data_IF_949601250203
#
_entry.id   IF_949601250203
#
_cell.length_a   1.000
_cell.length_b   1.000
_cell.length_c   1.000
_cell.angle_alpha   90.00
_cell.angle_beta   90.00
_cell.angle_gamma   90.00
#
_symmetry.space_group_name_H-M   'P 1'
#
loop_
_entity.id
_entity.type
_entity.pdbx_description
1 polymer ?
#
# COMPACT_ATOMS: atom_id res chain seq x y z
N UNK A 1 4.90 -20.61 4.99
CA UNK A 1 5.28 -20.14 6.33
C UNK A 1 6.88 -19.36 5.73
N UNK A 2 6.82 -18.01 6.08
CA UNK A 2 7.47 -16.95 5.21
C UNK A 2 8.37 -16.87 6.28
N UNK A 3 9.84 -16.69 5.90
CA UNK A 3 11.05 -16.14 7.62
C UNK A 3 10.29 -14.66 7.18
N UNK A 4 10.49 -13.90 8.55
CA UNK A 4 9.79 -12.60 9.46
C UNK A 4 10.78 -11.80 8.57
N UNK A 5 12.08 -12.11 8.26
CA UNK A 5 12.83 -10.93 7.50
C UNK A 5 12.80 -10.97 5.83
N UNK A 6 12.21 -11.08 4.93
CA UNK A 6 11.33 -11.23 4.21
C UNK A 6 10.69 -11.51 3.51
N UNK A 7 9.64 -11.79 4.52
CA UNK A 7 8.05 -12.02 4.22
C UNK A 7 7.25 -10.73 3.80
N UNK A 8 7.11 -9.79 4.17
CA UNK A 8 6.40 -8.01 3.48
C UNK A 8 7.44 -7.84 2.29
N UNK A 9 8.73 -7.92 1.75
CA UNK A 9 9.01 -7.79 0.74
C UNK A 9 8.53 -9.29 -0.49
N UNK A 10 8.21 -10.17 -0.24
CA UNK A 10 7.85 -11.54 -1.19
C UNK A 10 6.08 -11.00 -1.25
N UNK A 11 5.57 -10.83 -0.57
CA UNK A 11 4.09 -10.52 -0.61
C UNK A 11 3.92 -9.08 -1.60
N UNK A 12 5.04 -8.61 -1.29
CA UNK A 12 4.63 -7.10 -2.28
C UNK A 12 5.52 -7.01 -3.82
N UNK A 13 5.97 -8.01 -3.75
CA UNK A 13 6.63 -8.32 -4.69
C UNK A 13 5.56 -9.44 -5.78
N UNK A 14 4.70 -10.15 -4.86
CA UNK A 14 3.93 -11.03 -5.95
C UNK A 14 2.55 -10.35 -5.82
N UNK A 15 2.02 -9.26 -4.92
CA UNK A 15 1.13 -8.13 -5.22
C UNK A 15 1.04 -7.09 -6.22
N UNK A 16 2.70 -6.68 -6.90
CA UNK A 16 2.57 -6.33 -7.97
C UNK A 16 3.43 -6.67 -9.42
N UNK A 17 3.70 -7.63 -9.41
CA UNK A 17 3.58 -8.72 -10.20
C UNK A 17 3.06 -8.45 -11.21
N UNK A 18 3.36 -8.88 -12.58
CA UNK A 18 2.41 -8.68 -13.59
C UNK A 18 1.22 -9.91 -13.94
N UNK A 19 1.57 -10.78 -13.10
CA UNK A 19 0.41 -11.39 -12.68
C UNK A 19 0.12 -12.36 -11.42
N UNK A 20 -0.05 -11.05 -10.53
CA UNK A 20 -0.51 -12.05 -9.28
C UNK A 20 -1.48 -13.05 -8.76
N UNK A 21 -0.59 -13.60 -8.41
CA UNK A 21 -2.13 -15.03 -7.48
C UNK A 21 -3.12 -15.03 -7.40
N UNK A 22 -4.14 -15.91 -8.01
CA UNK A 22 -5.68 -15.77 -7.30
C UNK A 22 -5.95 -15.60 -6.01
N UNK A 23 -4.80 -16.05 -4.91
CA UNK A 23 -4.78 -16.62 -3.82
C UNK A 23 -3.81 -16.20 -3.22
N UNK A 24 -3.23 -15.48 -2.05
CA UNK A 24 -1.71 -16.11 -1.07
C UNK A 24 -2.46 -16.01 0.22
N UNK A 25 -1.79 -17.38 0.98
CA UNK A 25 -2.13 -17.84 2.50
C UNK A 25 -0.63 -17.94 3.09
N UNK A 26 -0.41 -16.53 3.86
CA UNK A 26 0.91 -16.58 4.54
C UNK A 26 0.61 -16.31 6.30
N UNK A 27 1.66 -17.47 6.55
CA UNK A 27 2.38 -17.23 8.07
C UNK A 27 3.45 -16.02 8.29
N UNK A 28 3.02 -15.10 8.99
CA UNK A 28 3.77 -13.87 9.24
C UNK A 28 3.84 -13.08 10.67
N UNK A 29 4.71 -12.03 11.17
CA UNK A 29 4.02 -11.53 12.69
C UNK A 29 3.07 -11.26 12.29
N UNK A 30 2.59 -11.15 13.70
CA UNK A 30 1.52 -10.52 13.82
C UNK A 30 1.19 -9.06 13.63
N UNK A 31 2.25 -7.91 13.78
CA UNK A 31 2.60 -6.81 13.41
C UNK A 31 2.20 -6.42 12.12
N UNK A 32 2.89 -7.89 11.54
CA UNK A 32 3.11 -7.49 9.58
C UNK A 32 1.50 -7.77 8.80
N UNK A 33 0.98 -8.76 9.69
CA UNK A 33 -0.89 -8.84 9.50
C UNK A 33 -1.49 -7.75 9.57
N UNK A 34 -1.25 -7.59 10.97
CA UNK A 34 -1.79 -6.11 11.08
C UNK A 34 -1.99 -4.54 10.28
N UNK A 35 -0.86 -4.85 9.76
CA UNK A 35 -0.25 -3.23 8.91
C UNK A 35 -0.78 -3.72 7.44
N UNK A 36 -0.45 -4.93 6.72
CA UNK A 36 -1.55 -5.33 5.82
C UNK A 36 -2.80 -5.04 5.79
N UNK A 37 -3.58 -4.97 7.27
CA UNK A 37 -5.29 -5.18 7.17
C UNK A 37 -5.33 -3.79 7.62
N UNK A 38 -4.60 -2.87 7.86
CA UNK A 38 -4.64 -1.56 8.43
C UNK A 38 -5.57 -0.39 7.77
N UNK A 39 -6.66 0.23 8.10
CA UNK A 39 -7.34 1.02 7.55
C UNK A 39 -6.78 2.71 7.78
N UNK A 40 -7.18 3.38 6.41
CA UNK A 40 -6.80 4.98 6.53
C UNK A 40 -7.16 5.34 8.19
N UNK A 41 -6.29 6.64 8.37
CA UNK A 41 -6.37 7.04 9.65
C UNK A 41 -5.85 6.39 11.05
N UNK A 42 -5.30 4.75 10.94
CA UNK A 42 -4.76 4.12 11.81
C UNK A 42 -3.15 4.40 12.05
N UNK A 43 -2.46 4.59 13.34
CA UNK A 43 -1.33 4.40 13.32
C UNK A 43 -0.45 3.55 12.76
N UNK A 44 -0.72 2.15 12.29
CA UNK A 44 0.09 1.30 11.37
C UNK A 44 -0.51 1.26 10.22
N UNK A 45 -1.32 2.05 9.66
CA UNK A 45 -1.39 1.85 8.31
C UNK A 45 -0.64 3.14 7.41
N UNK A 46 0.31 2.48 6.61
CA UNK A 46 1.32 2.79 5.76
C UNK A 46 1.84 2.12 4.03
N UNK A 47 2.47 2.50 3.93
CA UNK A 47 3.01 1.92 2.71
C UNK A 47 3.08 0.20 2.18
N UNK A 48 3.15 -0.55 3.51
CA UNK A 48 2.53 -2.05 3.06
C UNK A 48 1.34 -2.22 3.21
N UNK A 49 0.56 -1.46 3.80
CA UNK A 49 -0.73 -1.77 3.28
C UNK A 49 -1.56 -0.99 2.43
N UNK A 50 -1.01 -0.04 1.77
CA UNK A 50 -1.19 -0.07 0.63
C UNK A 50 -1.00 0.02 -1.07
N UNK A 51 0.55 -0.89 -0.34
CA UNK A 51 0.97 -1.93 -1.47
C UNK A 51 0.17 -3.11 -1.84
N UNK A 52 -0.21 -3.71 -0.62
CA UNK A 52 -0.63 -5.26 -0.84
C UNK A 52 -2.25 -4.74 -1.23
N UNK A 53 -3.01 -4.07 -0.17
CA UNK A 53 -4.64 -3.92 -1.01
C UNK A 53 -4.32 -2.85 -1.88
N UNK A 54 -3.68 -2.65 -2.85
CA UNK A 54 -3.59 -2.35 -4.42
C UNK A 54 -4.09 -3.59 -5.03
N UNK A 55 -3.85 -4.79 -4.95
CA UNK A 55 -3.90 -5.96 -5.88
C UNK A 55 -5.07 -6.59 -4.94
N UNK A 56 -5.05 -7.11 -3.72
CA UNK A 56 -5.46 -7.94 -2.69
C UNK A 56 -6.29 -7.72 -1.49
N UNK A 57 -7.23 -8.05 -0.96
CA UNK A 57 -8.51 -7.85 -0.37
C UNK A 57 -7.71 -9.38 1.29
N UNK A 58 -7.48 -8.50 2.40
CA UNK A 58 -7.32 -9.29 3.52
C UNK A 58 -8.48 -10.13 3.57
N UNK A 59 -8.90 -11.17 3.44
CA UNK A 59 -10.38 -12.14 3.78
C UNK A 59 -10.36 -12.65 5.09
N UNK A 60 -9.10 -13.20 5.45
CA UNK A 60 -9.35 -14.04 7.16
C UNK A 60 -7.98 -13.57 7.48
N UNK A 61 -7.48 -13.88 8.77
CA UNK A 61 -6.80 -13.99 9.40
C UNK A 61 -7.00 -14.51 10.85
N UNK A 62 -6.05 -15.49 11.50
CA UNK A 62 -5.92 -16.54 12.57
C UNK A 62 -4.75 -15.84 13.81
N UNK A 63 -4.89 -16.39 14.52
CA UNK A 63 -3.13 -16.07 15.46
C UNK A 63 -2.69 -17.36 15.65
N UNK A 64 -1.41 -17.72 14.90
CA UNK A 64 -0.71 -19.07 15.46
C UNK A 64 0.09 -18.94 16.66
N UNK A 65 -0.01 -19.48 17.60
CA UNK A 65 0.52 -19.20 19.14
C UNK A 65 1.73 -19.61 18.96
N UNK A 66 2.68 -19.34 19.40
CA UNK A 66 4.55 -19.18 19.31
C UNK A 66 4.51 -20.60 20.03
N UNK A 67 3.71 -21.51 20.67
CA UNK A 67 4.29 -22.98 20.53
C UNK A 67 4.02 -23.87 19.52
N UNK A 68 3.38 -23.37 18.66
CA UNK A 68 3.08 -23.93 17.24
C UNK A 68 4.48 -23.75 16.78
N UNK A 69 5.95 -23.15 16.72
CA UNK A 69 6.94 -23.17 16.40
C UNK A 69 8.26 -23.71 16.50
N UNK A 70 8.99 -24.04 16.32
CA UNK A 70 10.24 -25.03 16.72
C UNK A 70 11.49 -24.01 15.85
N UNK A 71 12.20 -23.31 16.18
CA UNK A 71 12.63 -22.80 17.61
C UNK A 71 11.39 -21.66 18.04
N UNK A 72 10.91 -21.84 19.46
CA UNK A 72 10.33 -20.48 19.58
C UNK A 72 10.16 -19.39 19.25
N UNK A 73 9.36 -18.44 18.14
CA UNK A 73 9.78 -16.73 18.35
C UNK A 73 9.41 -16.35 19.19
N UNK A 74 9.99 -14.80 19.34
CA UNK A 74 9.89 -14.31 20.20
C UNK A 74 8.56 -13.15 20.30
N UNK A 75 8.08 -12.87 19.36
CA UNK A 75 6.90 -12.57 18.87
C UNK A 75 5.87 -13.05 18.71
N UNK A 76 4.63 -12.84 18.74
CA UNK A 76 3.17 -13.50 18.00
C UNK A 76 3.54 -13.51 16.68
N UNK A 77 2.51 -14.74 16.10
CA UNK A 77 2.42 -15.03 14.76
C UNK A 77 0.86 -15.30 14.22
N UNK A 78 0.86 -14.24 13.19
CA UNK A 78 -0.49 -14.68 12.51
C UNK A 78 -0.52 -15.67 10.85
N UNK A 79 -1.41 -16.58 10.61
CA UNK A 79 -1.62 -16.18 9.48
C UNK A 79 -2.75 -15.58 8.70
N UNK A 80 -2.46 -15.11 7.30
CA UNK A 80 -3.45 -14.27 6.52
C UNK A 80 -3.61 -14.82 5.48
N UNK A 81 -5.09 -14.66 4.75
CA UNK A 81 -5.36 -14.97 3.39
C UNK A 81 -5.56 -13.40 2.68
N UNK A 82 -5.19 -13.73 1.73
CA UNK A 82 -5.40 -12.42 0.44
C UNK A 82 -5.53 -12.93 -0.49
N UNK A 83 -6.94 -12.38 -0.83
CA UNK A 83 -7.84 -12.65 -2.37
C UNK A 83 -7.02 -11.98 -2.95
N UNK A 84 -6.60 -11.65 -4.12
CA UNK A 84 -7.14 -10.94 -5.28
C UNK A 84 -8.20 -10.24 -6.04
N UNK A 85 -8.40 -8.66 -6.12
CA UNK A 85 -9.61 -8.48 -6.46
C UNK A 85 -10.36 -9.03 -7.75
N UNK A 86 -11.21 -8.35 -7.91
CA UNK A 86 -11.69 -8.99 -9.18
C UNK A 86 -11.34 -8.18 -10.41
N UNK A 87 -10.98 -7.01 -9.97
CA UNK A 87 -10.73 -6.14 -11.57
C UNK A 87 -9.30 -5.46 -10.43
N UNK A 88 -8.62 -5.13 -11.51
CA UNK A 88 -7.24 -3.90 -11.11
C UNK A 88 -7.63 -2.75 -11.12
N UNK A 89 -6.91 -2.51 -9.90
CA UNK A 89 -7.63 -0.79 -10.08
C UNK A 89 -6.80 0.42 -10.90
N UNK A 90 -5.26 -0.63 -11.14
CA UNK A 90 -4.32 -0.28 -11.47
C UNK A 90 -3.33 -1.03 -12.70
N UNK A 91 -2.75 -0.61 -13.72
CA UNK A 91 -2.23 -1.48 -14.89
C UNK A 91 -1.06 -0.67 -15.08
N UNK A 92 -0.10 -1.62 -15.66
CA UNK A 92 0.69 -1.11 -16.21
C UNK A 92 2.07 0.43 -15.64
N UNK A 93 1.94 1.52 -16.23
CA UNK A 93 2.86 2.28 -15.98
C UNK A 93 2.34 2.90 -14.65
N UNK A 94 0.68 2.90 -14.54
CA UNK A 94 0.37 3.77 -13.35
C UNK A 94 0.24 2.72 -11.74
N UNK A 95 0.72 1.71 -11.90
CA UNK A 95 1.41 0.93 -11.04
C UNK A 95 2.74 1.38 -10.18
N UNK A 96 3.46 2.05 -10.96
CA UNK A 96 4.99 2.10 -10.96
C UNK A 96 4.84 3.75 -10.63
N UNK A 97 3.97 4.40 -11.24
CA UNK A 97 3.92 6.13 -10.48
C UNK A 97 2.71 6.07 -9.06
N UNK A 98 2.21 5.25 -8.82
CA UNK A 98 1.15 4.50 -7.46
C UNK A 98 2.06 4.52 -6.57
N UNK A 99 3.25 3.62 -7.06
CA UNK A 99 4.42 2.66 -5.92
C UNK A 99 5.47 3.84 -5.44
N UNK A 100 5.92 4.83 -6.54
CA UNK A 100 6.11 6.31 -6.34
C UNK A 100 5.42 7.07 -5.24
N UNK A 101 4.32 7.29 -5.42
CA UNK A 101 3.67 7.98 -4.83
C UNK A 101 3.39 7.73 -3.21
N UNK A 102 3.22 6.73 -3.34
CA UNK A 102 2.83 5.78 -1.95
C UNK A 102 4.18 6.04 -1.20
N UNK A 103 5.46 5.80 -1.88
CA UNK A 103 6.37 5.83 -1.06
C UNK A 103 7.39 7.35 -0.73
N UNK A 104 6.64 8.39 -1.62
CA UNK A 104 7.36 9.49 -1.03
C UNK A 104 6.33 10.21 0.02
N UNK A 105 4.93 10.02 -0.37
CA UNK A 105 3.85 10.17 0.50
C UNK A 105 3.61 9.75 1.93
N UNK A 106 4.60 8.36 2.34
CA UNK A 106 5.01 8.28 3.73
C UNK A 106 6.28 8.73 3.81
N UNK A 107 7.69 9.15 3.17
CA UNK A 107 8.96 9.48 3.46
C UNK A 107 8.93 9.89 4.69
N UNK A 108 7.97 10.81 4.78
CA UNK A 108 7.89 11.92 6.01
C UNK A 108 6.66 11.82 7.02
N UNK A 109 6.30 10.83 7.15
CA UNK A 109 4.90 10.72 8.28
C UNK A 109 4.17 11.61 9.25
N UNK A 110 5.01 12.59 9.56
CA UNK A 110 4.53 13.92 10.40
C UNK A 110 4.35 15.16 9.30
N UNK A 111 4.60 15.27 7.91
CA UNK A 111 4.64 16.10 7.11
C UNK A 111 3.38 16.05 6.00
N UNK A 112 2.74 16.75 5.72
CA UNK A 112 2.00 17.43 4.77
C UNK A 112 2.16 16.74 3.57
N UNK A 113 1.36 15.34 2.59
CA UNK A 113 1.69 14.86 1.71
C UNK A 113 2.03 15.55 0.78
N UNK A 114 1.27 16.91 0.00
CA UNK A 114 1.12 17.33 -0.92
C UNK A 114 3.00 18.29 -0.74
N UNK A 115 3.41 18.72 0.44
CA UNK A 115 4.69 19.13 0.39
C UNK A 115 6.10 18.01 -0.10
N UNK A 116 5.81 16.61 0.46
CA UNK A 116 6.37 15.33 -0.15
C UNK A 116 6.73 15.72 -1.60
N UNK A 117 5.08 15.35 -2.33
CA UNK A 117 5.09 14.95 -3.52
C UNK A 117 5.28 16.23 -4.59
N UNK A 118 6.05 17.63 -4.25
CA UNK A 118 6.40 18.64 -4.89
C UNK A 118 7.84 18.08 -5.55
N UNK A 119 8.48 17.33 -4.99
CA UNK A 119 9.74 16.78 -5.53
C UNK A 119 9.88 15.80 -6.88
N UNK A 120 8.51 15.50 -6.77
CA UNK A 120 8.39 14.88 -8.41
C UNK A 120 7.13 15.59 -9.38
N UNK A 121 6.16 16.08 -8.81
CA UNK A 121 5.32 16.51 -9.68
C UNK A 121 5.27 18.18 -9.62
N UNK A 122 4.88 19.12 -10.58
CA UNK A 122 4.66 20.56 -10.13
C UNK A 122 3.80 20.89 -9.45
N UNK A 123 3.77 21.97 -8.95
CA UNK A 123 2.58 22.32 -8.28
C UNK A 123 0.83 22.77 -8.36
N UNK A 124 1.34 23.09 -9.98
CA UNK A 124 -0.41 23.23 -10.83
C UNK A 124 -1.01 21.53 -10.94
N UNK A 125 0.06 20.32 -11.21
CA UNK A 125 -0.55 19.38 -11.49
C UNK A 125 -1.31 18.99 -10.23
N UNK A 126 -0.47 19.05 -8.91
CA UNK A 126 -0.70 18.47 -7.86
C UNK A 126 -2.21 19.14 -7.62
N UNK A 127 -1.68 20.38 -7.65
CA UNK A 127 -3.32 21.15 -7.13
C UNK A 127 -4.62 20.76 -7.80
N UNK A 128 -4.18 20.23 -8.97
CA UNK A 128 -5.57 19.74 -10.01
C UNK A 128 -5.67 18.12 -9.74
N UNK A 129 -4.67 17.32 -9.29
CA UNK A 129 -4.85 16.52 -9.20
C UNK A 129 -5.60 16.39 -7.83
N UNK A 130 -5.38 17.09 -6.81
CA UNK A 130 -5.74 17.09 -5.06
C UNK A 130 -7.52 17.35 -5.71
N UNK A 131 -7.50 18.18 -6.35
CA UNK A 131 -9.52 18.76 -6.57
C UNK A 131 -10.18 17.94 -7.05
N UNK A 132 -9.48 17.43 -8.23
CA UNK A 132 -10.24 16.40 -8.86
C UNK A 132 -10.69 14.53 -7.85
N UNK A 133 -9.62 14.21 -7.18
CA UNK A 133 -9.65 13.38 -6.23
C UNK A 133 -10.22 13.65 -4.64
N UNK A 134 -11.05 15.19 -4.24
CA UNK A 134 -11.29 15.69 -3.65
C UNK A 134 -10.70 15.31 -2.20
N UNK A 135 -9.35 15.89 -2.36
CA UNK A 135 -8.43 16.12 -1.24
C UNK A 135 -7.60 17.23 -0.52
N UNK A 136 -8.03 17.45 0.61
CA UNK A 136 -7.84 17.92 1.43
C UNK A 136 -5.80 18.77 1.25
N UNK A 137 -5.71 20.22 0.97
CA UNK A 137 -4.46 20.45 0.91
C UNK A 137 -3.34 20.49 2.25
N UNK A 138 -3.84 20.02 3.03
CA UNK A 138 -3.21 19.48 4.10
C UNK A 138 -3.17 18.47 5.01
N UNK A 139 -3.68 17.19 3.75
CA UNK A 139 -3.97 15.96 4.52
C UNK A 139 -2.80 15.30 4.40
N UNK A 140 -2.52 14.73 5.42
CA UNK A 140 -1.26 13.43 5.79
C UNK A 140 -1.53 11.98 5.08
N UNK A 141 -0.50 11.27 4.71
CA UNK A 141 -0.72 10.10 3.70
C UNK A 141 -1.68 9.30 4.60
N UNK A 142 -1.16 8.97 5.78
CA UNK A 142 -1.77 8.16 6.59
C UNK A 142 -3.32 8.64 6.64
N UNK A 143 -3.98 9.67 6.26
CA UNK A 143 -5.37 9.71 6.29
C UNK A 143 -6.10 9.41 4.93
N UNK A 144 -5.19 9.00 3.51
CA UNK A 144 -5.78 8.71 2.27
C UNK A 144 -5.75 7.03 2.04
N UNK A 145 -7.02 7.33 1.75
CA UNK A 145 -7.10 5.69 1.25
C UNK A 145 -6.56 5.35 -0.13
N UNK A 146 -6.88 3.69 -0.27
CA UNK A 146 -6.08 3.07 -1.56
C UNK A 146 -6.86 3.86 -2.89
N UNK A 147 -8.06 4.05 -2.72
CA UNK A 147 -8.79 4.34 -3.63
C UNK A 147 -8.68 5.64 -4.18
N UNK A 148 -8.52 6.72 -3.11
CA UNK A 148 -7.80 8.20 -3.24
C UNK A 148 -6.28 8.09 -3.74
N UNK A 149 -5.52 7.15 -3.55
CA UNK A 149 -4.46 7.38 -4.24
C UNK A 149 -4.17 6.27 -5.30
N UNK A 150 -5.14 5.66 -5.94
CA UNK A 150 -4.95 4.90 -6.71
C UNK A 150 -5.76 6.19 -7.96
N UNK A 151 -6.83 7.07 -7.78
CA UNK A 151 -6.91 8.20 -8.45
C UNK A 151 -6.04 9.39 -8.53
N UNK A 152 -5.75 9.48 -7.29
CA UNK A 152 -4.62 10.71 -7.12
C UNK A 152 -3.25 10.53 -8.60
N UNK A 153 -2.53 8.85 -8.53
CA UNK A 153 -1.62 8.67 -9.46
C UNK A 153 -2.36 8.41 -10.59
N UNK A 154 -4.04 8.15 -11.34
CA UNK A 154 -4.63 8.33 -12.66
C UNK A 154 -4.64 9.48 -12.87
N UNK A 155 -4.70 10.70 -12.03
CA UNK A 155 -4.69 12.49 -12.22
C UNK A 155 -3.70 12.58 -12.58
N UNK A 156 -2.19 12.26 -11.75
CA UNK A 156 -1.23 12.78 -12.36
C UNK A 156 -0.52 12.19 -13.43
N UNK A 157 -0.66 10.84 -13.65
CA UNK A 157 -0.75 10.39 -15.21
C UNK A 157 -1.03 11.31 -16.48
N UNK A 158 -2.05 11.46 -16.44
CA UNK A 158 -2.90 12.61 -17.64
C UNK A 158 -2.43 13.84 -17.86
N UNK A 159 -1.43 14.21 -16.69
CA UNK A 159 -0.85 15.43 -16.82
C UNK A 159 0.80 15.57 -17.70
N UNK A 160 1.50 14.04 -17.09
CA UNK A 160 2.30 13.89 -17.86
C UNK A 160 2.42 13.88 -19.75
N UNK A 161 1.36 13.29 -19.75
CA UNK A 161 1.13 13.29 -21.24
C UNK A 161 0.80 14.50 -22.44
N UNK A 162 0.30 15.47 -21.23
CA UNK A 162 -0.30 16.89 -21.93
C UNK A 162 1.04 17.79 -22.50
N UNK A 163 2.12 17.37 -21.47
CA UNK A 163 3.17 18.11 -21.96
C UNK A 163 4.40 18.03 -22.42
N UNK A 164 3.65 17.13 -23.64
CA UNK A 164 4.53 16.93 -25.41
C UNK A 164 3.82 17.52 -25.96
#
# INVERSE_FOLDING_TARGET
>A
NLPYSVGSPILVELALSRRPPSMMVATLQMEVVQRIKAKPGGKIYGVLSLLIQLAFEPVSYFKVPAGCFYPRPDVASACVGLRRRAEALLTGEDVDRYVKLVKVGFGQRRKIMLKLLRNLWSESQLKTAYEEVGLDFQVRAEAVSVEQFVNLSKCLGRSDTRSE
#
